data_IF_413966262848
#
_entry.id   IF_413966262848
#
_cell.length_a   1.000
_cell.length_b   1.000
_cell.length_c   1.000
_cell.angle_alpha   90.00
_cell.angle_beta   90.00
_cell.angle_gamma   90.00
#
_symmetry.space_group_name_H-M   'P 1'
#
loop_
_entity.id
_entity.type
_entity.pdbx_description
1 polymer ?
#
# COMPACT_ATOMS: atom_id res chain seq x y z
N UNK A 1 -48.94 -34.62 -15.15
CA UNK A 1 -49.01 -35.21 -13.76
C UNK A 1 -50.00 -34.17 -13.14
N UNK A 2 -50.28 -33.10 -12.83
CA UNK A 2 -50.35 -32.30 -11.71
C UNK A 2 -52.15 -31.78 -12.30
N UNK A 3 -52.32 -31.88 -13.80
CA UNK A 3 -53.67 -31.43 -14.48
C UNK A 3 -54.44 -32.70 -14.13
N UNK A 4 -53.85 -33.91 -14.29
CA UNK A 4 -54.98 -34.76 -14.16
C UNK A 4 -55.31 -35.20 -12.47
N UNK A 5 -54.45 -34.58 -11.86
CA UNK A 5 -55.04 -34.26 -10.44
C UNK A 5 -56.17 -33.62 -10.31
N UNK A 6 -55.93 -32.47 -11.02
CA UNK A 6 -56.40 -31.15 -10.82
C UNK A 6 -57.45 -31.29 -11.47
N UNK A 7 -57.94 -31.81 -12.83
CA UNK A 7 -59.16 -32.61 -13.13
C UNK A 7 -60.12 -33.75 -12.09
N UNK A 8 -59.40 -34.49 -11.49
CA UNK A 8 -60.16 -35.44 -10.29
C UNK A 8 -60.62 -34.81 -9.30
N UNK A 9 -59.92 -34.05 -8.63
CA UNK A 9 -60.09 -33.36 -7.84
C UNK A 9 -62.05 -32.69 -8.28
N UNK A 10 -61.51 -31.38 -9.18
CA UNK A 10 -62.90 -30.97 -9.86
C UNK A 10 -63.80 -31.64 -9.69
N UNK A 11 -63.98 -32.75 -9.54
CA UNK A 11 -64.88 -34.13 -10.32
C UNK A 11 -65.41 -34.41 -9.16
N UNK A 12 -64.67 -34.73 -8.39
CA UNK A 12 -64.78 -34.83 -6.92
C UNK A 12 -65.49 -34.02 -5.76
N UNK A 13 -64.92 -32.80 -6.03
CA UNK A 13 -65.57 -31.50 -5.56
C UNK A 13 -67.27 -31.40 -5.95
N UNK A 14 -67.43 -31.23 -7.30
CA UNK A 14 -68.78 -31.00 -7.61
C UNK A 14 -69.55 -32.68 -7.14
N UNK A 15 -69.03 -33.84 -7.08
CA UNK A 15 -70.29 -34.76 -6.90
C UNK A 15 -70.60 -34.80 -5.19
N UNK A 16 -69.32 -34.20 -4.22
CA UNK A 16 -70.06 -34.04 -2.87
C UNK A 16 -70.55 -32.80 -3.04
N UNK A 17 -70.63 -31.63 -3.20
CA UNK A 17 -71.46 -30.38 -3.28
C UNK A 17 -73.02 -31.14 -3.73
N UNK A 18 -73.01 -32.10 -4.36
CA UNK A 18 -74.81 -32.81 -4.70
C UNK A 18 -75.22 -33.18 -3.96
N UNK A 19 -74.56 -33.61 -2.75
CA UNK A 19 -74.96 -34.66 -2.62
C UNK A 19 -76.12 -34.01 -1.43
N UNK A 20 -77.37 -33.91 -1.01
CA UNK A 20 -78.42 -33.31 0.07
C UNK A 20 -78.52 -34.27 1.36
N UNK A 21 -77.35 -34.71 1.87
CA UNK A 21 -77.78 -35.52 3.14
C UNK A 21 -76.58 -34.76 3.79
N UNK A 22 -76.65 -35.20 5.41
CA UNK A 22 -76.09 -33.96 6.23
C UNK A 22 -74.27 -34.74 6.24
N UNK A 23 -74.24 -35.68 5.79
CA UNK A 23 -72.61 -35.96 5.11
C UNK A 23 -71.84 -35.18 4.09
N UNK A 24 -72.49 -34.64 3.62
CA UNK A 24 -71.97 -33.54 2.59
C UNK A 24 -71.69 -32.53 3.14
N UNK A 25 -71.89 -31.51 3.98
CA UNK A 25 -71.73 -30.54 5.01
C UNK A 25 -70.34 -30.96 5.45
N UNK A 26 -70.20 -32.05 6.15
CA UNK A 26 -68.79 -32.90 7.16
C UNK A 26 -68.14 -33.07 5.66
N UNK A 27 -68.08 -33.54 4.46
CA UNK A 27 -66.65 -33.90 3.61
C UNK A 27 -66.35 -32.25 2.93
N UNK A 28 -67.59 -31.14 2.89
CA UNK A 28 -67.03 -29.90 2.43
C UNK A 28 -66.26 -29.20 3.63
N UNK A 29 -66.49 -29.15 4.32
CA UNK A 29 -65.77 -28.82 5.83
C UNK A 29 -64.54 -29.79 5.69
N UNK A 30 -64.29 -30.62 5.45
CA UNK A 30 -62.91 -31.37 5.54
C UNK A 30 -61.90 -31.39 4.10
N UNK A 31 -62.69 -30.97 3.21
CA UNK A 31 -62.02 -30.39 1.98
C UNK A 31 -61.63 -28.77 2.33
N UNK A 32 -62.13 -28.00 2.85
CA UNK A 32 -62.48 -26.77 3.14
C UNK A 32 -60.79 -26.74 3.96
N UNK A 33 -60.91 -27.10 5.00
CA UNK A 33 -60.01 -27.60 6.13
C UNK A 33 -58.64 -27.94 5.13
N UNK A 34 -58.38 -28.82 4.85
CA UNK A 34 -57.50 -30.00 3.95
C UNK A 34 -56.87 -28.99 3.06
N UNK A 35 -57.89 -27.66 2.04
CA UNK A 35 -57.04 -27.17 0.81
C UNK A 35 -56.36 -25.33 1.59
N UNK A 36 -56.63 -25.25 2.89
CA UNK A 36 -56.64 -24.19 3.54
C UNK A 36 -55.09 -24.92 4.15
N UNK A 37 -55.11 -25.81 5.06
CA UNK A 37 -53.70 -26.52 5.21
C UNK A 37 -52.70 -26.93 3.82
N UNK A 38 -53.52 -26.93 3.19
CA UNK A 38 -52.16 -27.53 1.63
C UNK A 38 -51.77 -26.11 1.46
N UNK A 39 -52.84 -24.83 1.26
CA UNK A 39 -52.20 -23.73 1.00
C UNK A 39 -51.20 -23.04 1.85
N UNK A 40 -51.14 -23.24 3.11
CA UNK A 40 -50.55 -23.19 4.59
C UNK A 40 -48.93 -24.07 4.15
N UNK A 41 -49.43 -24.72 3.74
CA UNK A 41 -48.01 -25.83 3.64
C UNK A 41 -47.15 -25.07 3.03
N UNK A 42 -47.85 -24.29 1.66
CA UNK A 42 -46.87 -23.99 0.15
C UNK A 42 -46.58 -22.86 0.52
N UNK A 43 -47.31 -21.92 1.11
CA UNK A 43 -46.29 -20.68 1.84
C UNK A 43 -45.39 -20.89 2.85
N UNK A 44 -45.57 -22.01 4.03
CA UNK A 44 -44.82 -21.95 4.80
C UNK A 44 -43.22 -22.58 4.07
N UNK A 45 -43.40 -23.67 3.32
CA UNK A 45 -42.26 -24.04 2.47
C UNK A 45 -41.15 -23.01 1.63
N UNK A 46 -42.44 -22.21 0.98
CA UNK A 46 -41.87 -21.19 0.12
C UNK A 46 -40.96 -19.92 0.83
N UNK A 47 -41.70 -20.08 2.26
CA UNK A 47 -40.81 -18.62 3.33
C UNK A 47 -39.34 -19.30 3.47
N UNK A 48 -39.38 -20.65 3.94
CA UNK A 48 -38.78 -21.34 4.51
C UNK A 48 -37.70 -21.72 3.43
N UNK A 49 -37.73 -21.81 2.11
CA UNK A 49 -37.14 -21.53 0.70
C UNK A 49 -36.27 -20.81 0.57
N UNK A 50 -36.87 -19.11 0.56
CA UNK A 50 -36.63 -17.65 0.38
C UNK A 50 -35.87 -17.39 1.33
N UNK A 51 -35.92 -17.49 2.66
CA UNK A 51 -34.90 -17.52 3.71
C UNK A 51 -32.86 -17.83 4.00
N UNK A 52 -33.70 -19.61 3.15
CA UNK A 52 -32.47 -20.11 2.48
C UNK A 52 -31.61 -19.25 1.66
N UNK A 53 -32.08 -19.26 0.76
CA UNK A 53 -31.55 -18.55 -0.23
C UNK A 53 -31.55 -17.06 0.02
N UNK A 54 -32.01 -16.42 0.68
CA UNK A 54 -31.24 -14.81 1.13
C UNK A 54 -30.10 -15.46 2.47
N UNK A 55 -30.00 -15.99 3.15
CA UNK A 55 -28.78 -16.64 4.06
C UNK A 55 -27.60 -16.83 3.58
N UNK A 56 -27.74 -17.58 2.00
CA UNK A 56 -26.33 -18.00 1.32
C UNK A 56 -26.31 -16.80 1.03
N UNK A 57 -26.88 -15.86 0.11
CA UNK A 57 -26.15 -14.82 -1.22
C UNK A 57 -25.73 -13.86 0.25
N UNK A 58 -26.26 -14.04 1.67
CA UNK A 58 -25.57 -13.25 3.00
C UNK A 58 -24.59 -13.74 3.67
N UNK A 59 -24.23 -15.00 3.33
CA UNK A 59 -23.11 -15.71 3.70
C UNK A 59 -22.03 -15.84 2.44
N UNK A 60 -22.66 -15.96 1.09
CA UNK A 60 -21.39 -15.21 0.07
C UNK A 60 -21.22 -14.49 -0.12
N UNK A 61 -21.22 -13.05 0.23
CA UNK A 61 -21.53 -11.55 0.47
C UNK A 61 -20.25 -11.45 1.49
N UNK A 62 -20.87 -12.31 2.87
CA UNK A 62 -19.75 -11.95 4.16
C UNK A 62 -18.36 -12.76 3.23
N UNK A 63 -18.03 -14.05 3.45
CA UNK A 63 -17.11 -14.93 2.84
C UNK A 63 -16.08 -14.06 1.55
N UNK A 64 -17.05 -13.59 0.94
CA UNK A 64 -16.04 -12.83 -0.15
C UNK A 64 -15.47 -11.58 0.37
N UNK A 65 -16.28 -10.43 1.52
CA UNK A 65 -15.47 -9.25 2.20
C UNK A 65 -14.38 -9.57 2.74
N UNK A 66 -14.88 -10.61 3.94
CA UNK A 66 -13.71 -11.05 4.67
C UNK A 66 -12.57 -11.62 4.38
N UNK A 67 -12.49 -12.37 3.29
CA UNK A 67 -11.43 -13.07 2.40
C UNK A 67 -10.70 -11.67 1.76
N UNK A 68 -10.97 -10.88 1.49
CA UNK A 68 -10.55 -9.74 0.47
C UNK A 68 -10.00 -8.59 1.60
N UNK A 69 -10.60 -8.46 2.62
CA UNK A 69 -10.22 -7.82 3.47
C UNK A 69 -8.86 -8.20 4.86
N UNK A 70 -8.82 -9.04 5.30
CA UNK A 70 -8.12 -10.57 5.56
C UNK A 70 -6.82 -10.40 4.72
N UNK A 71 -7.31 -10.51 3.82
CA UNK A 71 -5.57 -10.33 2.75
C UNK A 71 -5.20 -9.19 2.12
N UNK A 72 -5.79 -7.98 2.49
CA UNK A 72 -5.18 -6.58 2.18
C UNK A 72 -4.35 -6.71 4.16
N UNK A 73 -5.16 -6.80 5.32
CA UNK A 73 -4.85 -6.70 6.87
C UNK A 73 -5.62 -7.58 7.67
N UNK A 74 -3.74 -8.55 7.81
CA UNK A 74 -4.33 -9.81 8.86
C UNK A 74 -4.43 -9.42 10.13
N UNK A 75 -4.79 -8.66 10.60
CA UNK A 75 -4.98 -8.06 11.97
C UNK A 75 -6.79 -7.65 11.60
N UNK A 76 -7.36 -7.78 10.83
CA UNK A 76 -8.86 -8.07 10.68
C UNK A 76 -9.93 -8.56 11.56
N UNK A 77 -10.43 -8.02 12.27
CA UNK A 77 -11.96 -8.62 12.94
C UNK A 77 -12.42 -9.33 11.75
N UNK A 78 -12.34 -10.57 11.22
CA UNK A 78 -13.10 -11.63 10.41
C UNK A 78 -14.02 -11.83 10.80
N UNK A 79 -14.29 -12.20 11.96
CA UNK A 79 -15.81 -12.68 12.67
C UNK A 79 -17.03 -11.25 12.84
N UNK A 80 -16.49 -10.18 13.64
CA UNK A 80 -17.46 -9.04 13.65
C UNK A 80 -17.47 -8.39 11.78
N UNK A 81 -16.78 -8.75 11.36
CA UNK A 81 -16.98 -8.38 10.08
C UNK A 81 -18.02 -9.48 9.71
N UNK A 82 -17.62 -10.63 9.53
CA UNK A 82 -18.93 -11.85 8.81
C UNK A 82 -20.19 -11.24 9.22
N UNK A 83 -20.52 -11.31 11.00
CA UNK A 83 -21.31 -10.92 11.53
C UNK A 83 -22.56 -9.95 11.26
N UNK A 84 -21.40 -8.73 10.92
CA UNK A 84 -22.35 -7.59 10.31
C UNK A 84 -22.58 -7.62 8.60
N UNK A 85 -22.25 -8.07 8.17
CA UNK A 85 -22.48 -8.73 6.67
C UNK A 85 -23.61 -9.69 6.54
N UNK A 86 -23.32 -10.60 7.57
CA UNK A 86 -24.80 -11.20 7.15
C UNK A 86 -25.81 -11.06 7.84
N UNK A 87 -25.83 -10.00 8.69
CA UNK A 87 -26.88 -9.24 9.97
C UNK A 87 -27.25 -8.26 8.96
N UNK A 88 -27.38 -7.37 8.10
CA UNK A 88 -27.32 -6.29 7.40
C UNK A 88 -27.82 -7.08 5.79
N UNK A 89 -27.53 -8.51 5.52
CA UNK A 89 -27.99 -9.03 4.11
C UNK A 89 -29.54 -9.91 4.39
N UNK A 90 -29.60 -10.40 5.76
CA UNK A 90 -31.18 -11.04 5.69
C UNK A 90 -32.07 -10.12 6.13
N UNK A 91 -31.93 -8.52 6.44
CA UNK A 91 -33.38 -8.37 6.66
C UNK A 91 -33.87 -8.40 7.86
N UNK A 92 -33.65 -9.01 8.98
CA UNK A 92 -33.95 -9.44 10.04
C UNK A 92 -34.02 -7.83 11.28
N UNK A 93 -35.28 -7.89 11.84
CA UNK A 93 -35.03 -6.71 13.35
C UNK A 93 -34.03 -7.36 14.38
N UNK A 94 -33.16 -6.59 14.98
CA UNK A 94 -32.76 -6.71 16.04
C UNK A 94 -32.56 -7.54 16.93
N UNK A 95 -33.65 -7.62 17.62
CA UNK A 95 -34.77 -8.90 18.26
C UNK A 95 -34.26 -10.20 18.14
N UNK A 96 -34.90 -10.52 16.87
CA UNK A 96 -34.26 -11.48 15.95
C UNK A 96 -33.16 -12.30 15.40
N UNK A 97 -32.23 -11.09 15.16
CA UNK A 97 -30.87 -11.35 14.93
C UNK A 97 -30.15 -12.00 15.91
N UNK A 98 -30.17 -11.52 17.32
CA UNK A 98 -29.63 -11.69 18.58
C UNK A 98 -30.15 -13.05 19.30
N UNK A 99 -31.12 -13.95 19.11
CA UNK A 99 -31.38 -15.00 19.13
C UNK A 99 -31.44 -16.45 18.20
N UNK A 100 -31.43 -15.93 17.49
CA UNK A 100 -31.67 -17.26 16.18
C UNK A 100 -30.54 -17.16 15.18
N UNK A 101 -29.97 -16.13 15.38
CA UNK A 101 -28.82 -16.22 14.12
C UNK A 101 -27.13 -16.60 14.75
N UNK A 102 -26.79 -17.43 14.26
CA UNK A 102 -25.16 -17.97 14.62
C UNK A 102 -24.36 -18.00 13.63
N UNK A 103 -23.16 -16.85 13.61
CA UNK A 103 -22.30 -17.21 12.33
C UNK A 103 -20.52 -17.10 12.72
N UNK A 104 -20.10 -18.57 12.34
CA UNK A 104 -19.08 -18.98 12.41
C UNK A 104 -17.88 -18.50 11.23
N UNK A 105 -16.68 -18.63 11.34
CA UNK A 105 -16.02 -18.22 10.14
C UNK A 105 -14.49 -19.32 11.13
N UNK A 106 -14.00 -20.18 9.70
CA UNK A 106 -12.66 -20.70 9.74
C UNK A 106 -12.01 -20.48 8.72
N UNK A 107 -10.98 -20.53 8.74
CA UNK A 107 -9.58 -20.30 8.17
C UNK A 107 -9.57 -21.32 6.78
N UNK A 108 -9.68 -21.33 5.61
CA UNK A 108 -9.50 -21.87 4.74
C UNK A 108 -8.26 -21.80 3.26
N UNK A 109 -7.63 -22.96 3.07
CA UNK A 109 -6.64 -22.87 2.07
C UNK A 109 -7.64 -23.57 1.06
N UNK A 110 -6.80 -23.03 -0.42
CA UNK A 110 -7.42 -23.49 -1.73
C UNK A 110 -6.30 -23.35 -2.88
N UNK A 111 -5.56 -24.05 -3.40
CA UNK A 111 -4.64 -23.82 -4.23
C UNK A 111 -3.38 -22.90 -3.94
N UNK A 112 -2.74 -23.11 -2.88
CA UNK A 112 -1.96 -22.10 -1.51
C UNK A 112 -2.73 -20.84 -1.07
N UNK A 113 -3.65 -20.40 -1.32
CA UNK A 113 -4.27 -19.15 -1.28
C UNK A 113 -5.31 -19.17 0.00
N UNK A 114 -4.29 -18.05 1.23
CA UNK A 114 -5.24 -17.80 2.00
C UNK A 114 -7.23 -17.67 1.82
N UNK A 115 -7.71 -17.90 2.55
CA UNK A 115 -9.37 -17.73 2.69
C UNK A 115 -9.84 -18.23 3.96
N UNK A 116 -11.54 -18.24 3.95
CA UNK A 116 -12.26 -17.77 4.80
C UNK A 116 -13.75 -18.55 4.53
N UNK A 117 -14.21 -19.69 5.32
CA UNK A 117 -15.54 -20.22 5.37
C UNK A 117 -16.02 -19.56 6.11
N UNK A 118 -17.25 -18.99 6.05
CA UNK A 118 -18.30 -18.38 6.49
C UNK A 118 -19.16 -18.78 6.57
N UNK A 119 -19.87 -19.37 8.04
CA UNK A 119 -21.08 -20.36 8.12
C UNK A 119 -21.97 -19.70 8.93
N UNK A 120 -23.77 -19.75 8.33
CA UNK A 120 -24.57 -19.07 9.09
C UNK A 120 -25.34 -19.95 9.17
N UNK A 121 -26.10 -19.88 10.68
CA UNK A 121 -27.56 -20.85 10.84
C UNK A 121 -28.42 -20.10 11.31
N UNK A 122 -29.74 -20.46 10.85
CA UNK A 122 -30.94 -19.74 11.40
C UNK A 122 -32.02 -20.38 11.23
N UNK A 123 -32.51 -20.44 12.37
CA UNK A 123 -33.95 -21.36 12.88
C UNK A 123 -35.42 -20.52 12.35
N UNK A 124 -35.82 -21.09 11.37
CA UNK A 124 -37.30 -20.45 10.59
C UNK A 124 -38.56 -21.33 10.98
N UNK A 125 -39.14 -20.53 11.83
CA UNK A 125 -40.75 -20.93 12.21
C UNK A 125 -41.55 -20.73 10.81
N UNK A 126 -41.92 -22.11 11.18
CA UNK A 126 -43.91 -22.21 10.30
C UNK A 126 -44.68 -20.93 11.20
N UNK A 127 -44.86 -20.50 10.31
CA UNK A 127 -45.77 -19.23 11.01
C UNK A 127 -47.34 -19.49 11.05
N UNK A 128 -47.89 -20.56 9.77
CA UNK A 128 -49.45 -20.53 9.73
C UNK A 128 -49.86 -22.33 10.15
N UNK A 129 -48.77 -23.07 9.62
CA UNK A 129 -49.20 -24.48 10.62
C UNK A 129 -48.88 -24.81 12.02
N UNK A 130 -47.92 -24.11 12.75
CA UNK A 130 -47.49 -24.16 14.18
C UNK A 130 -46.26 -25.61 13.86
N UNK A 131 -45.57 -25.50 12.90
CA UNK A 131 -45.09 -26.98 12.86
C UNK A 131 -43.55 -26.85 13.64
N UNK A 132 -42.82 -27.76 13.99
CA UNK A 132 -41.45 -27.68 14.26
C UNK A 132 -40.48 -26.73 13.92
N UNK A 133 -39.78 -25.55 14.22
CA UNK A 133 -39.50 -24.81 13.66
C UNK A 133 -37.94 -25.70 13.01
N UNK A 134 -37.33 -25.38 11.60
CA UNK A 134 -36.27 -25.67 11.40
C UNK A 134 -34.97 -25.48 10.89
N UNK A 135 -33.73 -25.71 11.54
CA UNK A 135 -32.30 -24.92 11.37
C UNK A 135 -32.33 -24.65 9.66
N UNK A 136 -32.22 -23.79 9.34
CA UNK A 136 -31.33 -23.50 8.05
C UNK A 136 -29.68 -23.12 8.42
N UNK A 137 -28.87 -24.14 7.62
CA UNK A 137 -27.40 -24.13 8.06
C UNK A 137 -26.89 -23.93 6.59
N UNK A 138 -25.47 -22.29 6.46
CA UNK A 138 -25.43 -22.36 5.22
C UNK A 138 -24.14 -21.98 5.53
N UNK A 139 -23.17 -22.96 4.72
CA UNK A 139 -21.80 -21.98 4.69
C UNK A 139 -21.36 -21.99 3.09
N UNK A 140 -20.35 -20.82 3.07
CA UNK A 140 -19.76 -19.87 1.77
C UNK A 140 -18.06 -19.76 2.03
N UNK A 141 -17.48 -20.22 1.27
CA UNK A 141 -16.01 -20.01 1.27
C UNK A 141 -15.31 -19.20 0.08
N UNK A 142 -14.53 -18.42 0.70
CA UNK A 142 -13.95 -17.26 -0.26
C UNK A 142 -12.27 -17.33 -0.20
N UNK A 143 -11.75 -17.22 -1.04
CA UNK A 143 -10.19 -17.50 -1.32
C UNK A 143 -10.04 -15.65 -1.89
N UNK A 144 -9.04 -15.08 -1.51
CA UNK A 144 -8.37 -13.95 -1.82
C UNK A 144 -6.78 -14.02 -2.17
N UNK A 145 -6.56 -13.64 -3.65
CA UNK A 145 -5.32 -13.44 -4.03
C UNK A 145 -5.15 -11.96 -3.96
N UNK A 146 -4.93 -11.38 -3.31
CA UNK A 146 -3.50 -10.08 -2.82
C UNK A 146 -2.32 -10.04 -3.17
N UNK A 147 -2.09 -9.29 -4.18
CA UNK A 147 -0.89 -9.30 -5.00
C UNK A 147 -0.56 -7.19 -4.72
N UNK A 148 -0.25 -7.26 -3.68
CA UNK A 148 0.21 -5.58 -3.63
C UNK A 148 1.40 -5.45 -4.95
N UNK A 149 1.76 -4.38 -5.63
CA UNK A 149 2.48 -4.26 -6.19
C UNK A 149 3.62 -2.67 -5.93
N UNK A 150 4.62 -3.08 -5.86
CA UNK A 150 5.40 -1.68 -5.39
C UNK A 150 6.55 -1.43 -6.57
N UNK A 151 7.09 -0.26 -7.46
CA UNK A 151 7.67 -0.19 -8.24
C UNK A 151 8.74 1.29 -8.20
N UNK A 152 9.70 1.15 -8.15
CA UNK A 152 10.84 1.96 -7.96
C UNK A 152 11.37 2.39 -9.37
N UNK A 153 11.04 3.64 -10.08
CA UNK A 153 11.47 4.50 -11.23
C UNK A 153 12.57 5.14 -11.05
N UNK A 154 13.75 4.52 -11.51
CA UNK A 154 15.33 4.78 -11.01
C UNK A 154 15.57 5.58 -12.26
N UNK A 155 16.05 6.90 -12.20
CA UNK A 155 16.36 7.82 -13.59
C UNK A 155 17.45 8.18 -13.46
N UNK A 156 18.15 8.36 -14.51
CA UNK A 156 19.48 9.44 -14.21
C UNK A 156 19.17 10.89 -14.33
N UNK A 157 19.46 11.81 -13.49
CA UNK A 157 19.28 13.03 -13.27
C UNK A 157 20.86 13.64 -13.21
N UNK A 158 21.00 14.24 -15.29
CA UNK A 158 23.06 15.05 -15.04
C UNK A 158 22.71 15.68 -15.63
N UNK A 159 23.86 16.56 -16.19
CA UNK A 159 23.83 17.31 -17.70
C UNK A 159 24.01 16.90 -19.15
N UNK A 160 23.99 15.57 -18.67
CA UNK A 160 23.82 14.47 -19.90
C UNK A 160 23.00 14.70 -20.91
N UNK A 161 21.26 14.34 -20.40
CA UNK A 161 20.95 14.54 -20.87
C UNK A 161 20.23 15.29 -21.28
N UNK A 162 19.73 15.85 -22.50
CA UNK A 162 19.18 16.94 -23.32
C UNK A 162 17.37 17.03 -22.89
N UNK A 163 17.23 18.40 -22.77
CA UNK A 163 15.97 19.05 -22.41
C UNK A 163 14.43 18.40 -22.44
N UNK A 164 15.05 17.31 -24.03
CA UNK A 164 13.79 16.75 -24.87
C UNK A 164 14.26 15.72 -24.22
N UNK A 165 15.06 15.15 -23.51
CA UNK A 165 15.29 13.84 -23.08
C UNK A 165 14.50 13.22 -21.67
N UNK A 166 14.74 14.53 -20.89
CA UNK A 166 14.29 14.90 -19.74
C UNK A 166 12.55 14.79 -20.10
N UNK A 167 11.90 15.47 -20.90
CA UNK A 167 10.68 15.69 -21.35
C UNK A 167 10.33 14.28 -21.50
N UNK A 168 10.86 13.37 -22.43
CA UNK A 168 10.67 12.24 -22.58
C UNK A 168 10.07 11.27 -21.25
N UNK A 169 11.11 11.38 -20.27
CA UNK A 169 11.30 10.65 -19.07
C UNK A 169 10.56 11.00 -18.41
N UNK A 170 10.19 12.69 -18.41
CA UNK A 170 8.50 12.83 -17.92
C UNK A 170 7.33 12.38 -18.29
N UNK A 171 7.35 12.11 -19.56
CA UNK A 171 5.85 12.04 -20.07
C UNK A 171 5.51 10.08 -19.91
N UNK A 172 7.04 9.75 -19.66
CA UNK A 172 6.96 8.06 -20.07
C UNK A 172 6.74 7.75 -18.41
N UNK A 173 7.23 8.49 -17.46
CA UNK A 173 6.95 8.48 -16.28
C UNK A 173 5.44 8.19 -15.47
N UNK A 174 5.03 9.85 -16.50
CA UNK A 174 3.24 10.04 -16.03
C UNK A 174 2.27 8.96 -16.80
N UNK A 175 2.70 8.59 -18.17
CA UNK A 175 2.06 7.81 -18.64
C UNK A 175 1.97 6.71 -18.29
N UNK A 176 3.13 5.73 -17.31
CA UNK A 176 3.36 4.67 -16.69
C UNK A 176 2.70 4.65 -15.41
N UNK A 177 2.71 5.77 -14.50
CA UNK A 177 1.96 5.83 -13.72
C UNK A 177 0.62 5.93 -13.90
N UNK A 178 -0.09 6.52 -14.54
CA UNK A 178 -1.41 6.46 -15.06
C UNK A 178 -1.81 5.22 -15.37
N UNK A 179 -1.05 4.24 -16.18
CA UNK A 179 -1.64 3.28 -16.74
C UNK A 179 -1.54 1.94 -15.30
N UNK A 180 -0.22 1.68 -14.83
CA UNK A 180 0.03 1.06 -13.92
C UNK A 180 -0.46 1.22 -12.56
N UNK A 181 -0.24 2.57 -11.68
CA UNK A 181 -0.77 3.05 -10.21
C UNK A 181 -1.98 3.69 -9.79
N UNK A 182 -2.36 4.59 -10.75
CA UNK A 182 -3.45 5.61 -10.60
C UNK A 182 -5.02 4.88 -10.76
N UNK A 183 -5.64 4.85 -9.93
CA UNK A 183 -7.19 4.37 -9.47
C UNK A 183 -6.87 3.06 -8.56
N UNK A 184 -6.12 2.32 -8.38
CA UNK A 184 -5.40 0.99 -7.81
C UNK A 184 -4.89 1.55 -6.46
N UNK A 185 -5.49 0.83 -5.41
CA UNK A 185 -5.27 0.93 -3.76
C UNK A 185 -4.00 0.05 -3.29
N UNK A 186 -3.70 -0.67 -4.31
CA UNK A 186 -2.40 -1.68 -3.69
C UNK A 186 -1.75 -1.67 -4.49
N UNK A 187 -1.15 -0.73 -5.21
CA UNK A 187 0.01 0.13 -5.69
C UNK A 187 0.48 1.30 -5.92
N UNK A 188 2.01 1.14 -5.28
CA UNK A 188 2.71 2.56 -5.49
C UNK A 188 3.96 2.31 -6.37
N UNK A 189 4.53 3.47 -6.24
CA UNK A 189 5.37 4.10 -7.17
C UNK A 189 6.21 4.73 -6.14
N UNK A 190 7.66 5.07 -6.36
CA UNK A 190 8.82 5.77 -5.95
C UNK A 190 9.46 6.38 -6.84
N UNK A 191 10.33 7.82 -6.68
CA UNK A 191 10.68 7.87 -7.99
C UNK A 191 11.97 8.38 -6.91
N UNK A 192 13.57 7.42 -7.75
CA UNK A 192 15.03 7.50 -7.54
C UNK A 192 15.05 8.43 -8.83
N UNK A 193 15.44 9.80 -8.40
CA UNK A 193 16.83 10.24 -9.21
C UNK A 193 17.94 10.10 -8.87
N UNK A 194 19.00 9.95 -10.08
CA UNK A 194 20.22 9.19 -9.33
C UNK A 194 21.27 10.55 -9.92
N UNK A 195 22.51 9.92 -9.93
CA UNK A 195 24.04 10.15 -10.60
C UNK A 195 25.04 9.56 -9.85
N UNK A 196 25.77 10.05 -9.02
CA UNK A 196 26.61 9.47 -8.30
C UNK A 196 26.52 9.39 -7.14
N UNK A 197 25.14 9.63 -6.43
CA UNK A 197 24.59 9.15 -5.24
C UNK A 197 22.96 9.77 -5.63
N UNK A 198 22.17 9.17 -4.64
CA UNK A 198 20.84 10.27 -4.59
C UNK A 198 20.23 11.23 -3.30
N UNK A 199 20.15 12.41 -3.41
CA UNK A 199 19.69 12.99 -2.71
C UNK A 199 18.41 12.30 -2.01
N UNK A 200 18.39 12.03 -0.55
CA UNK A 200 17.38 11.98 -0.06
C UNK A 200 16.97 13.45 1.20
N UNK A 201 16.93 14.45 0.50
CA UNK A 201 16.88 15.24 1.42
C UNK A 201 15.57 15.29 2.25
N UNK A 202 14.87 15.54 3.29
CA UNK A 202 13.33 15.50 3.60
C UNK A 202 13.46 17.13 4.24
N UNK A 203 12.05 18.32 3.89
CA UNK A 203 12.40 19.23 4.49
C UNK A 203 11.87 19.26 6.30
N UNK A 204 11.58 18.21 6.84
CA UNK A 204 11.16 18.11 8.07
C UNK A 204 12.12 17.70 8.60
N UNK A 205 12.90 16.71 7.88
CA UNK A 205 13.97 15.62 8.60
C UNK A 205 15.86 15.67 8.40
N UNK A 206 15.71 16.81 7.14
CA UNK A 206 17.30 16.72 6.58
C UNK A 206 18.39 16.33 7.36
N UNK A 207 18.22 17.52 8.50
CA UNK A 207 19.93 17.98 9.28
C UNK A 207 19.28 16.63 10.63
N UNK A 208 18.55 15.97 10.99
CA UNK A 208 18.42 14.78 11.80
C UNK A 208 18.51 14.09 11.17
N UNK A 209 17.91 13.57 9.48
CA UNK A 209 18.97 12.19 8.62
C UNK A 209 19.99 12.43 8.53
N UNK A 210 20.74 12.90 8.18
CA UNK A 210 22.05 13.34 8.16
C UNK A 210 23.05 12.75 9.47
N UNK A 211 21.96 12.96 10.67
CA UNK A 211 22.54 12.63 11.72
C UNK A 211 22.61 11.19 12.12
N UNK A 212 21.23 10.91 12.05
CA UNK A 212 20.28 9.43 12.32
C UNK A 212 21.19 8.20 11.05
N UNK A 213 21.48 8.46 10.18
CA UNK A 213 21.92 7.51 8.93
C UNK A 213 23.66 7.85 8.85
N UNK A 214 23.85 8.60 9.19
CA UNK A 214 25.40 8.45 8.94
C UNK A 214 26.03 7.26 9.78
N UNK A 215 27.13 6.72 9.23
CA UNK A 215 27.91 5.75 10.07
C UNK A 215 28.85 6.46 10.78
N UNK A 216 29.10 5.96 11.76
CA UNK A 216 30.03 6.07 13.06
C UNK A 216 31.38 7.20 12.27
N UNK A 217 31.46 7.85 12.67
CA UNK A 217 32.57 9.02 12.04
C UNK A 217 32.61 9.29 10.74
N UNK A 218 31.17 8.85 10.23
CA UNK A 218 31.31 9.56 8.61
C UNK A 218 30.46 11.44 8.74
N UNK A 219 29.68 11.51 9.76
CA UNK A 219 29.33 12.73 9.90
C UNK A 219 30.67 14.28 10.18
N UNK A 220 31.67 13.23 10.56
CA UNK A 220 32.91 14.32 10.77
C UNK A 220 33.70 13.66 9.63
N UNK A 221 34.26 13.65 8.40
CA UNK A 221 34.89 12.56 8.15
C UNK A 221 36.66 13.66 8.65
N UNK A 222 37.22 12.60 8.22
CA UNK A 222 38.82 12.72 8.88
C UNK A 222 39.48 14.28 8.32
N UNK A 223 39.38 14.44 7.40
CA UNK A 223 39.21 15.94 6.25
C UNK A 223 38.35 16.99 7.46
N UNK A 224 37.53 16.92 7.76
CA UNK A 224 36.81 17.98 8.42
C UNK A 224 37.47 18.35 9.52
N UNK A 225 38.24 17.75 10.62
CA UNK A 225 39.53 18.66 11.42
C UNK A 225 39.83 19.90 10.88
N UNK A 226 40.55 19.72 9.96
CA UNK A 226 41.12 20.90 9.34
C UNK A 226 40.37 22.10 9.05
N UNK A 227 39.20 22.03 8.60
CA UNK A 227 38.46 23.18 8.22
C UNK A 227 37.63 23.84 8.95
N UNK A 228 37.42 22.58 10.06
CA UNK A 228 36.06 22.95 11.68
C UNK A 228 36.53 24.78 11.29
N UNK A 229 37.59 24.88 12.14
CA UNK A 229 38.29 26.37 13.27
C UNK A 229 38.01 27.70 12.27
N UNK A 230 38.39 27.34 10.92
CA UNK A 230 38.33 28.18 9.66
C UNK A 230 37.33 28.51 8.77
N UNK A 231 36.43 27.51 8.70
CA UNK A 231 35.17 27.51 8.22
C UNK A 231 33.71 27.58 8.83
N UNK A 232 33.71 27.38 9.67
CA UNK A 232 32.60 27.83 10.93
C UNK A 232 31.93 26.77 11.26
N UNK A 233 32.28 25.69 10.95
CA UNK A 233 31.27 24.28 10.48
C UNK A 233 31.91 23.28 11.42
N UNK A 234 31.01 22.82 11.85
CA UNK A 234 31.41 21.85 13.01
C UNK A 234 31.58 19.88 12.29
N UNK A 235 30.43 20.11 11.65
CA UNK A 235 30.43 18.88 11.00
C UNK A 235 29.61 18.90 9.49
N UNK A 236 28.97 17.78 8.91
CA UNK A 236 29.03 17.58 7.64
C UNK A 236 26.88 18.42 7.72
N UNK A 237 25.90 18.06 9.38
CA UNK A 237 24.95 18.51 9.45
C UNK A 237 25.05 19.96 9.74
N UNK A 238 25.84 20.37 9.74
CA UNK A 238 26.02 22.28 9.94
C UNK A 238 24.73 23.07 9.08
N UNK A 239 24.42 23.98 10.07
CA UNK A 239 22.83 24.48 8.93
C UNK A 239 23.93 25.59 7.63
N UNK A 240 25.27 25.98 7.88
CA UNK A 240 26.10 26.94 7.30
C UNK A 240 26.49 25.70 6.16
N UNK A 241 26.44 24.38 6.70
CA UNK A 241 27.02 23.22 5.27
C UNK A 241 26.49 23.99 3.79
N UNK A 242 27.30 24.15 2.98
CA UNK A 242 26.58 24.45 1.97
C UNK A 242 25.48 23.38 1.09
N UNK A 243 25.61 21.67 1.36
CA UNK A 243 24.66 21.09 1.21
C UNK A 243 22.94 21.07 1.49
N UNK A 244 23.42 21.61 2.99
CA UNK A 244 22.53 21.60 4.26
C UNK A 244 21.42 23.04 3.67
N UNK A 245 22.17 23.77 3.25
CA UNK A 245 22.00 25.58 2.25
C UNK A 245 20.96 25.26 0.89
N UNK A 246 21.49 23.93 0.46
CA UNK A 246 21.33 24.16 -0.82
C UNK A 246 19.78 22.56 -0.93
N UNK A 247 19.70 22.13 0.46
CA UNK A 247 18.98 21.25 0.79
C UNK A 247 19.52 19.97 -0.16
N UNK A 248 20.74 19.49 -0.19
CA UNK A 248 20.73 18.07 -0.23
C UNK A 248 21.37 17.27 0.89
N UNK A 249 20.76 16.56 0.41
CA UNK A 249 21.29 14.92 1.31
C UNK A 249 22.27 13.72 0.21
N UNK A 250 23.27 13.76 -0.14
CA UNK A 250 24.09 12.95 -0.68
C UNK A 250 24.31 11.98 0.37
N UNK A 251 24.07 10.74 -0.07
CA UNK A 251 24.11 9.58 0.82
C UNK A 251 24.72 8.22 -0.23
N UNK A 252 25.92 7.96 -0.01
CA UNK A 252 26.27 6.76 -0.35
C UNK A 252 26.44 5.38 0.49
N UNK A 253 25.70 4.72 -0.35
CA UNK A 253 25.70 3.56 0.63
C UNK A 253 26.73 2.52 -0.22
N UNK A 254 26.83 2.29 -1.40
CA UNK A 254 28.08 1.90 -2.03
C UNK A 254 28.20 0.19 -1.50
N UNK A 255 27.89 -1.08 -1.80
CA UNK A 255 27.76 -2.19 -1.18
C UNK A 255 29.15 -2.56 -1.51
N UNK A 256 29.74 -2.86 -0.58
CA UNK A 256 31.43 -3.63 -0.29
C UNK A 256 31.20 -5.10 -1.00
N UNK A 257 31.88 -5.23 -1.57
CA UNK A 257 32.29 -6.84 -2.17
C UNK A 257 31.87 -8.02 -0.92
N UNK A 258 30.74 -8.52 -1.24
CA UNK A 258 30.72 -9.76 0.21
C UNK A 258 29.52 -9.00 1.34
N UNK A 259 28.96 -7.98 1.35
CA UNK A 259 28.12 -7.13 2.00
C UNK A 259 27.01 -7.56 1.30
N UNK A 260 26.28 -7.84 2.67
CA UNK A 260 24.73 -8.59 2.43
C UNK A 260 24.04 -7.38 3.13
N UNK A 261 23.19 -6.77 2.38
CA UNK A 261 22.34 -5.71 2.78
C UNK A 261 20.84 -5.93 3.51
N UNK A 262 20.62 -5.90 4.68
CA UNK A 262 19.71 -5.85 5.28
C UNK A 262 18.10 -4.91 5.16
N UNK A 263 17.53 -5.74 3.63
CA UNK A 263 16.69 -4.75 3.41
C UNK A 263 15.56 -4.21 4.47
N UNK A 264 15.56 -5.11 5.82
CA UNK A 264 14.28 -5.20 7.07
C UNK A 264 14.45 -4.12 8.20
N UNK A 265 16.04 -3.65 7.87
CA UNK A 265 16.48 -2.83 8.86
C UNK A 265 16.26 -1.71 8.39
N UNK A 266 16.04 -0.34 9.40
CA UNK A 266 15.74 1.08 9.44
C UNK A 266 17.48 1.41 8.96
N UNK A 267 17.72 2.40 8.12
CA UNK A 267 18.57 3.56 7.36
C UNK A 267 19.91 3.75 8.73
N UNK A 268 19.86 3.33 9.78
CA UNK A 268 20.52 4.11 10.93
C UNK A 268 21.48 3.77 10.78
N UNK A 269 22.68 4.79 11.30
CA UNK A 269 24.19 3.91 10.83
C UNK A 269 24.82 4.13 9.87
N UNK A 270 24.09 3.70 8.74
CA UNK A 270 24.31 3.04 7.16
C UNK A 270 24.98 3.67 6.00
N UNK A 271 25.01 5.02 6.06
CA UNK A 271 25.50 5.79 5.13
C UNK A 271 26.78 6.37 5.14
N UNK A 272 27.59 6.24 4.34
CA UNK A 272 28.33 7.64 4.01
C UNK A 272 27.55 9.03 3.48
N UNK A 273 27.95 9.57 4.40
CA UNK A 273 27.17 10.92 4.00
C UNK A 273 28.14 11.82 3.10
N UNK A 274 28.07 12.04 1.81
CA UNK A 274 29.18 12.66 0.84
C UNK A 274 28.69 14.27 1.07
N UNK A 275 29.83 15.00 1.09
CA UNK A 275 29.72 16.23 0.58
C UNK A 275 31.27 16.20 -0.38
N UNK A 276 30.74 17.28 -1.88
CA UNK A 276 31.24 17.64 -2.59
C UNK A 276 32.63 17.22 -2.54
N UNK A 277 33.43 16.38 -2.74
CA UNK A 277 34.93 16.09 -2.98
C UNK A 277 36.20 16.99 -3.72
N UNK A 278 35.55 18.24 -3.80
CA UNK A 278 36.80 18.84 -3.79
C UNK A 278 38.37 19.10 -3.89
N UNK A 279 38.60 17.68 -3.43
CA UNK A 279 39.77 17.67 -2.93
C UNK A 279 40.10 18.14 -1.48
N UNK A 280 39.55 17.59 -0.43
CA UNK A 280 39.45 18.03 0.90
C UNK A 280 39.20 20.00 1.22
N UNK A 281 38.03 20.24 0.46
CA UNK A 281 37.79 21.60 0.77
C UNK A 281 38.23 22.48 -0.42
N UNK A 282 38.89 22.49 -1.90
CA UNK A 282 39.57 22.93 -2.52
C UNK A 282 38.60 23.20 -4.04
N UNK A 283 37.46 23.38 -3.55
CA UNK A 283 36.39 23.91 -5.09
C UNK A 283 36.84 24.97 -6.15
N UNK A 284 36.86 25.04 -7.26
CA UNK A 284 36.96 25.70 -8.48
C UNK A 284 36.11 26.11 -8.66
N UNK A 285 35.39 27.46 -7.73
CA UNK A 285 33.73 28.00 -7.87
C UNK A 285 34.01 28.45 -9.31
N UNK A 286 35.06 28.81 -10.37
CA UNK A 286 34.52 28.70 -12.04
C UNK A 286 33.65 27.57 -12.18
N UNK A 287 33.52 26.26 -11.89
CA UNK A 287 33.11 25.04 -12.19
C UNK A 287 31.77 25.08 -11.46
N UNK A 288 31.12 25.92 -10.63
CA UNK A 288 30.18 25.97 -10.62
C UNK A 288 28.61 27.28 -10.98
N UNK A 289 27.62 26.69 -11.40
CA UNK A 289 26.28 27.94 -11.46
C UNK A 289 26.34 28.68 -10.41
N UNK A 290 26.12 30.15 -11.23
CA UNK A 290 26.10 31.24 -10.36
C UNK A 290 24.77 30.96 -9.53
N UNK A 291 25.55 31.59 -7.96
CA UNK A 291 24.45 31.23 -6.95
C UNK A 291 24.67 30.06 -6.01
N UNK A 292 25.40 29.20 -6.58
CA UNK A 292 25.50 28.20 -5.57
C UNK A 292 26.42 28.22 -4.42
N UNK A 293 25.83 27.78 -3.21
CA UNK A 293 26.00 27.92 -1.55
C UNK A 293 27.50 27.50 -1.56
N UNK A 294 28.71 27.93 -0.97
CA UNK A 294 29.63 28.09 -0.63
C UNK A 294 30.25 28.62 0.70
N UNK A 295 30.93 27.89 1.18
CA UNK A 295 31.88 28.48 2.40
C UNK A 295 33.38 28.82 1.71
N UNK A 296 33.91 30.00 2.39
CA UNK A 296 35.48 30.15 2.10
C UNK A 296 36.14 29.97 3.75
N UNK A 297 37.38 29.66 3.43
CA UNK A 297 38.11 29.09 4.54
C UNK A 297 39.51 29.38 4.26
N UNK A 298 40.58 29.65 5.30
CA UNK A 298 41.96 29.79 4.93
C UNK A 298 42.64 28.75 5.65
N UNK A 299 43.36 27.75 4.38
CA UNK A 299 44.00 26.83 4.68
C UNK A 299 45.15 26.40 3.52
N UNK A 300 45.88 25.08 4.16
CA UNK A 300 46.97 24.27 3.14
C UNK A 300 46.40 23.31 2.37
N UNK A 301 46.12 23.23 1.31
CA UNK A 301 45.83 21.99 0.45
C UNK A 301 45.42 20.59 1.10
N UNK A 302 44.18 19.93 1.37
CA UNK A 302 43.83 18.59 2.19
C UNK A 302 44.00 17.45 0.62
N UNK A 303 44.57 16.81 0.71
CA UNK A 303 44.98 15.31 -0.31
C UNK A 303 43.24 14.94 -0.39
N UNK A 304 42.90 14.09 -1.29
CA UNK A 304 41.98 13.58 -1.34
C UNK A 304 41.41 12.57 -0.34
N UNK A 305 42.47 11.72 -0.07
CA UNK A 305 42.45 10.96 0.87
C UNK A 305 42.37 11.31 2.21
N UNK A 306 42.44 12.31 2.30
CA UNK A 306 42.19 13.09 3.52
C UNK A 306 43.21 13.16 5.20
N UNK A 307 44.27 12.33 4.73
CA UNK A 307 45.49 12.10 5.35
C UNK A 307 46.63 12.75 5.71
N UNK A 308 46.32 13.70 5.73
CA UNK A 308 47.13 15.04 5.92
C UNK A 308 47.18 16.61 5.03
N UNK A 309 48.07 17.46 4.97
CA UNK A 309 48.38 18.94 4.59
C UNK A 309 49.55 18.76 3.76
N UNK A 310 49.27 19.88 2.88
CA UNK A 310 50.45 19.92 1.09
C UNK A 310 50.09 21.22 1.05
N UNK A 311 51.00 21.74 0.61
CA UNK A 311 51.02 23.43 0.03
C UNK A 311 50.92 24.54 1.19
N UNK A 312 50.87 25.71 0.50
CA UNK A 312 50.72 27.03 1.06
C UNK A 312 49.17 27.09 1.68
N UNK A 313 49.57 27.68 2.82
CA UNK A 313 48.13 28.28 3.31
C UNK A 313 47.91 29.13 2.41
N UNK A 314 46.16 29.24 1.87
CA UNK A 314 45.20 30.13 0.65
C UNK A 314 44.23 29.86 1.14
N UNK A 315 43.08 30.95 0.43
CA UNK A 315 41.72 30.73 0.60
C UNK A 315 41.45 29.63 -0.07
N UNK A 316 40.22 28.96 0.33
CA UNK A 316 39.64 28.10 -0.38
C UNK A 316 38.47 27.68 0.04
N UNK A 317 37.52 26.79 -0.69
CA UNK A 317 36.09 27.10 -0.61
C UNK A 317 35.75 25.57 -0.45
N UNK A 318 34.59 25.59 -0.06
CA UNK A 318 33.66 24.05 -0.08
C UNK A 318 32.41 24.68 -0.47
N UNK A 319 31.51 23.76 -2.09
CA UNK A 319 30.39 24.28 -2.39
C UNK A 319 29.79 23.23 -2.07
N UNK A 320 28.22 23.49 -2.79
CA UNK A 320 27.33 22.06 -2.49
C UNK A 320 27.52 20.83 -3.34
N UNK A 321 27.03 20.01 -3.57
CA UNK A 321 27.52 18.71 -4.00
C UNK A 321 26.93 18.44 -5.58
N UNK A 322 27.50 19.05 -6.27
CA UNK A 322 27.23 19.35 -7.96
C UNK A 322 26.90 17.98 -8.63
N UNK A 323 27.27 16.75 -7.78
CA UNK A 323 27.78 15.14 -8.43
C UNK A 323 26.07 14.22 -8.22
N UNK A 324 25.24 14.84 -7.50
CA UNK A 324 24.43 14.47 -7.15
C UNK A 324 22.80 15.25 -7.27
N UNK A 325 22.44 14.61 -7.86
CA UNK A 325 20.45 15.40 -8.07
C UNK A 325 20.18 16.37 -7.08
N UNK A 326 19.39 17.29 -7.81
CA UNK A 326 19.07 18.59 -6.61
C UNK A 326 17.71 18.24 -6.75
N UNK A 327 16.89 17.01 -7.00
CA UNK A 327 15.54 16.84 -6.77
C UNK A 327 15.71 15.03 -5.99
N UNK A 328 15.28 15.31 -4.60
CA UNK A 328 15.09 14.21 -3.80
C UNK A 328 14.65 13.01 -4.22
N UNK A 329 14.93 12.06 -3.52
CA UNK A 329 13.55 10.88 -3.69
C UNK A 329 12.46 10.77 -3.29
N UNK A 330 11.57 10.51 -3.93
CA UNK A 330 10.15 10.51 -3.44
C UNK A 330 9.90 8.55 -3.18
N UNK A 331 9.68 9.23 -1.69
CA UNK A 331 8.78 7.94 -1.14
C UNK A 331 8.09 7.21 -1.77
N UNK A 332 7.89 5.48 -1.77
CA UNK A 332 6.17 5.24 -2.50
C UNK A 332 5.44 5.95 -1.92
N UNK A 333 4.59 6.04 -3.11
CA UNK A 333 3.16 7.40 -3.26
C UNK A 333 2.46 6.50 -3.80
N UNK A 334 0.73 6.40 -4.13
CA UNK A 334 -0.35 6.49 -4.81
C UNK A 334 -0.80 8.01 -5.24
N UNK A 335 -0.10 9.16 -4.60
CA UNK A 335 -0.89 10.51 -4.99
C UNK A 335 -0.15 10.86 -5.98
N UNK A 336 -0.60 10.99 -7.56
CA UNK A 336 -0.27 11.38 -8.41
C UNK A 336 0.38 12.56 -8.68
N UNK A 337 -0.14 13.49 -8.33
CA UNK A 337 0.21 15.13 -7.81
C UNK A 337 1.60 15.10 -7.60
N UNK A 338 1.62 14.53 -6.28
CA UNK A 338 2.89 14.40 -5.83
C UNK A 338 4.19 13.71 -6.87
N UNK A 339 3.88 12.69 -7.55
CA UNK A 339 4.83 12.25 -8.29
C UNK A 339 5.41 12.98 -9.48
N UNK A 340 4.08 13.35 -10.23
CA UNK A 340 3.87 14.98 -11.06
C UNK A 340 4.87 15.86 -11.05
N UNK A 341 4.94 16.32 -9.76
CA UNK A 341 5.62 17.53 -9.28
C UNK A 341 6.82 17.21 -8.94
N UNK A 342 7.16 15.80 -8.48
CA UNK A 342 8.64 15.81 -8.28
C UNK A 342 9.39 15.47 -9.59
N UNK A 343 8.77 15.05 -10.61
CA UNK A 343 9.16 14.58 -11.81
C UNK A 343 9.29 15.66 -12.75
N UNK A 344 8.92 16.83 -12.59
CA UNK A 344 8.71 18.33 -12.99
C UNK A 344 10.06 18.94 -12.46
N UNK A 345 10.67 18.32 -11.12
CA UNK A 345 11.61 19.27 -10.16
C UNK A 345 13.10 18.56 -10.77
N UNK A 346 12.60 17.43 -10.99
CA UNK A 346 14.04 16.87 -11.87
C UNK A 346 15.01 16.98 -13.19
N UNK A 347 13.58 17.98 -13.75
CA UNK A 347 13.90 18.40 -15.39
C UNK A 347 15.29 19.28 -14.79
N UNK A 348 14.83 20.66 -13.61
CA UNK A 348 15.81 21.15 -13.53
C UNK A 348 17.39 20.91 -13.22
N UNK A 349 17.48 19.87 -12.22
CA UNK A 349 18.42 19.45 -12.19
C UNK A 349 19.91 19.09 -13.28
N UNK A 350 19.05 18.94 -14.82
CA UNK A 350 20.21 19.05 -15.70
C UNK A 350 20.87 20.16 -16.31
N UNK A 351 20.40 21.54 -15.74
CA UNK A 351 20.84 22.87 -15.76
C UNK A 351 22.36 23.25 -14.79
N UNK A 352 22.08 22.24 -13.74
CA UNK A 352 22.62 22.42 -12.58
C UNK A 352 23.68 21.45 -12.09
N UNK A 353 23.65 20.26 -12.90
CA UNK A 353 24.57 19.34 -11.86
C UNK A 353 25.43 18.33 -12.95
N UNK A 354 26.50 18.10 -12.65
CA UNK A 354 27.79 17.86 -13.30
C UNK A 354 28.15 16.63 -12.78
N UNK A 355 28.08 15.45 -14.06
CA UNK A 355 28.14 14.89 -14.62
C UNK A 355 28.96 13.59 -13.84
N UNK A 356 27.90 12.24 -13.71
CA UNK A 356 28.63 11.14 -12.66
C UNK A 356 28.02 10.12 -12.60
N UNK A 357 27.60 9.63 -13.48
CA UNK A 357 26.77 8.27 -13.37
C UNK A 357 27.62 7.31 -12.66
N UNK A 358 26.68 6.65 -11.94
CA UNK A 358 26.32 5.21 -11.25
C UNK A 358 25.82 4.64 -10.85
N UNK A 359 25.86 3.47 -11.96
CA UNK A 359 24.18 2.55 -11.82
C UNK A 359 24.25 1.60 -10.80
N UNK A 360 25.56 1.46 -10.17
CA UNK A 360 25.74 0.46 -8.82
C UNK A 360 24.65 1.35 -8.17
N UNK A 361 24.84 2.76 -7.81
CA UNK A 361 23.62 3.23 -6.94
C UNK A 361 22.26 3.22 -6.85
N UNK A 362 22.25 3.39 -8.55
CA UNK A 362 20.79 3.24 -9.14
C UNK A 362 20.37 2.14 -8.81
N UNK A 363 21.06 0.85 -8.84
CA UNK A 363 20.34 -0.28 -8.67
C UNK A 363 20.00 -0.22 -6.62
N UNK A 364 21.31 -0.14 -5.73
CA UNK A 364 21.08 -0.14 -4.92
C UNK A 364 19.99 0.78 -3.90
N UNK A 365 19.56 2.23 -4.55
CA UNK A 365 18.72 2.84 -4.29
C UNK A 365 17.11 2.45 -4.88
N UNK A 366 16.91 2.13 -6.04
CA UNK A 366 15.85 1.44 -6.32
C UNK A 366 15.39 0.23 -5.59
N UNK A 367 16.05 -0.64 -5.19
CA UNK A 367 15.67 -1.19 -4.06
C UNK A 367 15.38 -0.82 -2.56
N UNK A 368 16.39 -0.01 -2.30
CA UNK A 368 16.43 0.48 -0.76
C UNK A 368 14.70 1.68 -0.98
N UNK A 369 14.67 2.32 -1.60
CA UNK A 369 13.26 2.91 -2.09
C UNK A 369 12.13 2.07 -1.59
N UNK A 370 11.98 0.66 -2.16
CA UNK A 370 11.25 -0.29 -1.89
C UNK A 370 11.04 -0.94 -0.37
N UNK A 371 11.90 -0.94 0.63
CA UNK A 371 12.65 -1.70 1.28
C UNK A 371 11.37 -0.75 2.57
N UNK A 372 10.53 -2.09 3.33
CA UNK A 372 10.08 -1.47 4.59
C UNK A 372 10.58 -0.91 5.65
N UNK A 373 11.62 -1.06 5.77
CA UNK A 373 12.88 -0.15 6.99
C UNK A 373 13.20 0.99 6.40
N UNK A 374 13.03 1.72 5.12
CA UNK A 374 13.02 2.75 4.81
C UNK A 374 11.15 3.33 4.85
N UNK A 375 10.86 2.76 5.04
CA UNK A 375 9.26 3.34 5.54
C UNK A 375 8.32 3.79 6.64
N UNK A 376 9.38 3.53 7.51
CA UNK A 376 9.13 3.64 8.72
C UNK A 376 9.78 5.66 9.44
N UNK A 377 9.10 5.49 10.65
CA UNK A 377 8.93 7.01 11.24
C UNK A 377 10.32 7.79 11.08
N UNK A 378 11.42 6.89 10.61
CA UNK A 378 12.95 7.62 10.39
C UNK A 378 13.44 7.59 8.57
N UNK A 379 12.31 6.56 7.99
CA UNK A 379 12.72 6.74 6.64
C UNK A 379 12.53 8.11 5.72
#
# INVERSE_FOLDING_TARGET
>A
MISLLCKRAQSLLARVLREESGSAAVNVVFFLIGGIALTAFVVDATRVSADGARLKQATDAAAQAVAMEAAKDSETDVLGMAQRYVAVNLGLDKEQLSRDLSVAVEPVTWNDYEGYRVSASFRALPSLLGGPGKTVEVASAAVAIYNPLEIALVVPSTINETQRDMQAIRDIGEAFYDEVIDGRADRWMALVPYSDGVNVWDDAKGVSRIRSWALPDRIEPQWFRYIKQGAGVSNLASPDMPDVRKKILHVRRGMRGGELFDWTEPPGGSFEISAETCYGGNCIMSNYPGGWPYITWRGPVIPSAGNGLTGPTDQRWIAADGTVPLTALLPLTDEREKFTARLQKMIGDHEEINHAINMNIAMGWGAMALSPGFRGIDG
#
